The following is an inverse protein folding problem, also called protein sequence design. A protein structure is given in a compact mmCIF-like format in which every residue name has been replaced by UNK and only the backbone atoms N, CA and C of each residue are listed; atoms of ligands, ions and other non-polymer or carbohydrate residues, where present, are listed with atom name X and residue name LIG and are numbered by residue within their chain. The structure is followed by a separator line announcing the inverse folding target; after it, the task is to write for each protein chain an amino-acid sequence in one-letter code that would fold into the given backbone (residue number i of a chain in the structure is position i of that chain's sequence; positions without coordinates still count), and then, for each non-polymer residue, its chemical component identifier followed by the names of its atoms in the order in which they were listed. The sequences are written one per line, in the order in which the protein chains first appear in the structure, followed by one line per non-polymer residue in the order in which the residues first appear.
data_IF_172412271725
#
_entry.id   IF_172412271725
#
_cell.length_a   1.000
_cell.length_b   1.000
_cell.length_c   1.000
_cell.angle_alpha   90.00
_cell.angle_beta   90.00
_cell.angle_gamma   90.00
#
_symmetry.space_group_name_H-M   'P 1'
#
loop_
_entity.id
_entity.type
_entity.pdbx_description
1 polymer ?
#
# COMPACT_ATOMS: atom_id res chain seq x y z
N UNK A 1 9.40 50.35 -42.07
CA UNK A 1 9.03 50.65 -40.35
C UNK A 1 8.72 49.22 -40.21
N UNK A 2 9.24 48.43 -40.02
CA UNK A 2 8.40 46.84 -39.87
C UNK A 2 8.48 46.86 -38.16
N UNK A 3 7.96 47.03 -37.19
CA UNK A 3 7.72 46.47 -35.74
C UNK A 3 7.64 45.09 -35.49
N UNK A 4 8.73 44.18 -35.51
CA UNK A 4 8.79 42.87 -34.67
C UNK A 4 8.10 42.55 -33.39
N UNK A 5 7.00 42.50 -33.22
CA UNK A 5 6.55 41.46 -32.02
C UNK A 5 6.91 40.89 -31.73
N UNK A 6 8.05 40.43 -30.92
CA UNK A 6 8.51 39.17 -30.03
C UNK A 6 7.08 38.77 -29.22
N UNK A 7 6.69 37.57 -29.37
CA UNK A 7 5.90 36.73 -28.58
C UNK A 7 6.58 35.65 -27.80
N UNK A 8 6.71 36.90 -26.16
CA UNK A 8 6.79 35.58 -24.95
C UNK A 8 6.31 34.25 -24.51
N UNK A 9 6.66 33.11 -24.66
CA UNK A 9 5.55 32.06 -24.78
C UNK A 9 6.33 31.98 -22.65
N UNK A 10 5.06 32.54 -22.31
CA UNK A 10 5.78 31.55 -21.04
C UNK A 10 4.88 30.01 -20.38
N UNK A 11 5.85 29.26 -20.66
CA UNK A 11 5.61 27.82 -20.07
C UNK A 11 5.79 27.66 -18.56
N UNK A 12 4.48 27.78 -18.02
CA UNK A 12 4.12 27.35 -16.59
C UNK A 12 3.88 25.65 -16.72
N UNK A 13 4.98 25.42 -16.37
CA UNK A 13 5.24 23.75 -15.40
C UNK A 13 4.51 23.86 -14.52
N UNK A 14 3.62 23.69 -14.15
CA UNK A 14 2.66 23.11 -13.49
C UNK A 14 3.55 21.88 -12.54
N UNK A 15 4.40 22.20 -11.81
CA UNK A 15 4.99 21.03 -10.79
C UNK A 15 3.49 20.26 -9.93
N UNK A 16 2.77 18.49 -10.95
CA UNK A 16 2.11 18.49 -9.68
C UNK A 16 2.79 17.71 -8.73
N UNK A 17 3.40 18.49 -7.75
CA UNK A 17 3.70 17.49 -6.70
C UNK A 17 2.43 16.67 -5.82
N UNK A 18 2.55 15.45 -6.05
CA UNK A 18 1.59 14.00 -6.02
C UNK A 18 1.53 14.16 -4.17
N UNK A 19 1.05 15.62 -3.42
CA UNK A 19 1.11 15.24 -1.89
C UNK A 19 0.42 13.87 -0.94
N UNK A 20 1.22 13.39 -0.58
CA UNK A 20 1.04 12.34 0.31
C UNK A 20 0.25 12.92 1.27
N UNK A 21 -1.05 12.30 1.73
CA UNK A 21 -2.02 13.00 3.27
C UNK A 21 -0.69 13.50 4.23
N UNK A 22 -1.13 14.70 4.06
CA UNK A 22 -0.27 15.18 5.74
C UNK A 22 -0.71 13.81 7.04
N UNK A 23 -0.53 14.14 7.81
CA UNK A 23 -0.70 13.42 8.96
C UNK A 23 -2.14 14.11 9.97
N UNK A 24 -2.08 15.22 9.81
CA UNK A 24 -3.51 16.07 10.26
C UNK A 24 -4.87 15.66 9.49
N UNK A 25 -4.45 15.34 7.85
CA UNK A 25 -5.82 15.04 6.83
C UNK A 25 -5.86 13.85 7.31
N UNK A 26 -4.74 12.75 7.64
CA UNK A 26 -5.15 11.02 8.42
C UNK A 26 -5.78 10.96 9.49
N UNK A 27 -5.90 12.42 10.59
CA UNK A 27 -6.66 12.39 12.16
C UNK A 27 -8.04 12.22 12.10
N UNK A 28 -8.91 12.35 10.79
CA UNK A 28 -9.72 12.20 10.91
C UNK A 28 -10.66 10.76 9.96
N UNK A 29 -9.93 10.13 9.22
CA UNK A 29 -9.63 8.67 8.75
C UNK A 29 -9.69 7.57 9.52
N UNK A 30 -10.39 6.55 9.17
CA UNK A 30 -10.83 5.17 10.07
C UNK A 30 -9.60 4.66 9.32
N UNK A 31 -9.50 4.41 7.93
CA UNK A 31 -8.12 3.96 7.09
C UNK A 31 -7.16 4.50 6.24
N UNK A 32 -6.10 4.69 6.04
CA UNK A 32 -5.45 5.31 4.94
C UNK A 32 -3.83 4.01 4.57
N UNK A 33 -3.40 4.61 3.52
CA UNK A 33 -2.06 4.22 3.18
C UNK A 33 -1.25 5.39 3.10
N UNK A 34 -0.49 4.79 3.63
CA UNK A 34 1.05 5.67 3.44
C UNK A 34 1.58 5.76 2.20
N UNK A 35 3.04 7.14 2.44
CA UNK A 35 3.72 6.46 1.02
C UNK A 35 4.17 5.29 0.82
N UNK A 36 4.97 4.84 -0.69
CA UNK A 36 5.30 3.64 -0.78
C UNK A 36 6.92 4.26 -0.99
N UNK A 37 7.41 3.23 -0.06
CA UNK A 37 9.41 3.25 0.28
C UNK A 37 9.86 2.19 -0.76
N UNK A 38 10.80 2.29 -1.17
CA UNK A 38 11.61 1.26 -1.86
C UNK A 38 12.69 0.68 -1.11
N UNK A 39 12.74 -1.02 -1.23
CA UNK A 39 13.67 -1.73 -0.15
C UNK A 39 14.55 -2.66 -0.93
N UNK A 40 15.94 -1.67 -1.20
CA UNK A 40 17.61 -2.03 -2.37
C UNK A 40 17.34 -3.61 -1.98
N UNK A 41 17.67 -3.78 -0.80
CA UNK A 41 18.52 -5.53 -1.41
C UNK A 41 17.65 -6.13 -0.87
N UNK A 42 16.40 -6.40 -1.08
CA UNK A 42 15.04 -6.93 -1.21
C UNK A 42 14.23 -6.97 -2.24
N UNK A 43 14.72 -5.38 -3.38
CA UNK A 43 14.08 -5.08 -4.48
C UNK A 43 12.33 -5.25 -4.25
N UNK A 44 11.31 -4.80 -3.30
CA UNK A 44 10.50 -4.59 -3.30
C UNK A 44 9.69 -3.05 -2.96
N UNK A 45 9.25 -2.50 -3.61
CA UNK A 45 8.36 -1.70 -2.52
C UNK A 45 7.67 -1.91 -1.22
N UNK A 46 7.18 -1.02 -0.41
CA UNK A 46 6.58 -1.27 0.60
C UNK A 46 5.79 0.31 1.07
N UNK A 47 4.30 -0.17 1.42
CA UNK A 47 3.81 1.05 2.24
C UNK A 47 3.24 0.29 3.28
N UNK A 48 2.91 1.13 4.30
CA UNK A 48 1.59 0.59 4.96
C UNK A 48 0.49 1.45 4.90
N UNK A 49 -0.33 0.49 5.51
CA UNK A 49 -1.83 0.29 5.58
C UNK A 49 -2.20 0.57 6.95
N UNK A 50 -2.45 1.93 7.31
CA UNK A 50 -3.33 2.19 9.01
C UNK A 50 -4.66 1.85 8.69
N UNK A 51 -4.95 1.46 9.75
CA UNK A 51 -6.32 1.44 10.60
C UNK A 51 -6.53 1.50 11.72
N UNK A 52 -7.99 2.13 12.26
CA UNK A 52 -8.88 1.64 13.26
C UNK A 52 -9.62 0.64 13.59
N UNK A 53 -9.80 -0.78 14.25
CA UNK A 53 -10.76 -1.85 13.59
C UNK A 53 -12.18 -1.16 14.38
N UNK A 54 -12.21 -0.38 15.04
CA UNK A 54 -13.76 0.39 15.06
C UNK A 54 -13.48 1.92 15.01
N UNK A 55 -14.43 2.85 14.56
CA UNK A 55 -14.28 4.35 14.84
C UNK A 55 -13.87 5.23 15.98
N UNK A 56 -14.12 4.51 16.85
CA UNK A 56 -13.77 4.71 17.75
C UNK A 56 -12.35 4.70 18.97
N UNK A 57 -11.60 3.46 18.03
CA UNK A 57 -10.56 3.32 18.31
C UNK A 57 -9.30 3.81 18.39
N UNK A 58 -8.52 4.19 19.49
CA UNK A 58 -7.63 5.34 20.02
C UNK A 58 -6.55 5.91 18.81
N UNK A 59 -6.04 4.38 18.56
CA UNK A 59 -4.93 4.73 17.87
C UNK A 59 -4.87 4.03 16.62
N UNK A 60 -3.79 4.13 15.82
CA UNK A 60 -4.03 3.25 14.54
C UNK A 60 -2.82 2.08 15.10
N UNK A 61 -3.15 1.54 14.11
CA UNK A 61 -2.62 0.01 13.80
C UNK A 61 -1.77 -0.41 12.26
N UNK A 62 -0.57 -0.97 11.99
CA UNK A 62 -0.81 -0.87 10.81
C UNK A 62 -0.17 -2.67 10.25
N UNK A 63 -0.72 -2.77 9.04
CA UNK A 63 0.05 -4.13 8.18
C UNK A 63 1.20 -3.02 7.11
N UNK A 64 1.87 -3.78 6.23
CA UNK A 64 2.62 -3.57 5.53
C UNK A 64 1.89 -4.13 4.27
N UNK A 65 1.63 -3.27 3.09
CA UNK A 65 1.41 -3.58 1.78
C UNK A 65 2.99 -3.58 0.73
N UNK A 66 3.03 -5.05 0.41
CA UNK A 66 4.32 -4.82 -0.67
C UNK A 66 3.96 -5.32 -1.56
N UNK A 67 4.52 -4.71 -2.71
CA UNK A 67 4.88 -4.93 -4.45
C UNK A 67 6.01 -5.22 -4.56
N UNK A 68 6.08 -6.41 -5.45
CA UNK A 68 7.30 -6.95 -6.09
C UNK A 68 7.73 -6.73 -7.85
N UNK A 69 8.37 -5.75 -8.09
CA UNK A 69 8.79 -5.24 -9.33
C UNK A 69 8.60 -6.87 -10.49
N UNK A 70 8.93 -7.81 -9.56
CA UNK A 70 9.16 -9.32 -10.54
C UNK A 70 7.37 -9.85 -10.87
N UNK A 71 6.42 -8.89 -9.76
CA UNK A 71 5.01 -9.96 -9.71
C UNK A 71 4.23 -8.59 -9.60
N UNK A 72 4.38 -7.32 -10.67
CA UNK A 72 4.01 -6.18 -11.12
C UNK A 72 1.99 -6.14 -10.49
N UNK A 73 1.14 -7.56 -10.77
CA UNK A 73 -0.12 -8.02 -10.72
C UNK A 73 -0.29 -7.35 -9.37
N UNK A 74 0.55 -8.33 -8.57
CA UNK A 74 -0.11 -8.52 -7.18
C UNK A 74 0.95 -7.20 -5.97
N UNK A 75 -0.23 -7.01 -5.17
CA UNK A 75 0.52 -6.30 -3.96
C UNK A 75 -0.49 -7.28 -2.43
N UNK A 76 0.74 -7.62 -2.13
CA UNK A 76 1.02 -8.65 -0.65
C UNK A 76 0.58 -8.07 0.36
N UNK A 77 -0.42 -8.34 1.21
CA UNK A 77 -0.67 -7.62 2.87
C UNK A 77 0.35 -8.49 4.13
N UNK A 78 0.85 -7.75 4.71
CA UNK A 78 1.81 -8.26 5.44
C UNK A 78 1.31 -7.81 7.07
N UNK A 79 1.50 -9.15 7.75
CA UNK A 79 0.86 -8.23 9.39
C UNK A 79 2.26 -8.48 10.24
N UNK A 80 3.01 -7.10 10.44
CA UNK A 80 4.33 -7.65 11.12
C UNK A 80 3.82 -7.46 12.82
N UNK A 81 3.26 -7.85 13.27
CA UNK A 81 2.93 -8.45 14.66
C UNK A 81 2.57 -10.13 14.88
N UNK A 82 1.98 -10.59 13.77
CA UNK A 82 1.62 -11.92 13.41
C UNK A 82 3.11 -12.39 12.70
N UNK A 83 3.64 -11.95 12.12
CA UNK A 83 5.14 -12.15 11.10
C UNK A 83 4.03 -13.01 10.02
N UNK A 84 3.14 -13.00 9.16
CA UNK A 84 3.25 -13.62 8.36
C UNK A 84 2.39 -12.71 7.31
N UNK A 85 2.26 -13.46 6.21
CA UNK A 85 1.61 -12.47 5.18
C UNK A 85 0.36 -13.52 4.68
N UNK A 86 -1.19 -12.66 4.87
CA UNK A 86 -2.46 -12.86 4.97
C UNK A 86 -3.39 -12.76 3.67
N UNK A 87 -2.95 -12.06 2.70
CA UNK A 87 -3.54 -12.05 1.65
C UNK A 87 -2.62 -11.27 0.74
N UNK A 88 -3.44 -11.09 -1.04
CA UNK A 88 -3.18 -10.18 -1.64
C UNK A 88 -4.13 -9.81 -2.86
N UNK A 89 -3.65 -8.49 -3.16
CA UNK A 89 -4.85 -7.70 -3.75
C UNK A 89 -4.38 -8.12 -5.49
N UNK A 90 -4.94 -8.53 -6.32
CA UNK A 90 -5.03 -8.65 -7.30
C UNK A 90 -5.22 -7.41 -8.62
N UNK A 91 -4.03 -6.18 -9.25
CA UNK A 91 -4.46 -5.18 -9.82
C UNK A 91 -4.78 -5.50 -10.57
N UNK A 92 -5.39 -6.01 -11.18
CA UNK A 92 -5.87 -7.09 -12.66
C UNK A 92 -7.11 -6.90 -13.07
N UNK A 93 -7.84 -7.18 -11.41
CA UNK A 93 -8.78 -8.36 -11.24
C UNK A 93 -10.12 -7.11 -11.49
N UNK A 94 -11.12 -7.98 -11.09
CA UNK A 94 -12.55 -7.26 -11.74
C UNK A 94 -12.84 -6.32 -10.29
N UNK A 95 -12.89 -5.24 -10.64
CA UNK A 95 -12.99 -4.55 -9.60
C UNK A 95 -14.24 -5.06 -8.78
N UNK A 96 -14.19 -4.46 -7.72
CA UNK A 96 -15.07 -5.22 -5.98
C UNK A 96 -14.54 -6.67 -5.69
N UNK A 97 -14.00 -7.67 -7.08
CA UNK A 97 -13.20 -8.54 -6.68
C UNK A 97 -11.98 -9.19 -6.96
N UNK A 98 -10.95 -8.49 -6.25
CA UNK A 98 -9.78 -8.23 -6.39
C UNK A 98 -8.82 -9.37 -5.41
N UNK A 99 -9.62 -9.49 -4.29
CA UNK A 99 -8.59 -10.02 -3.15
C UNK A 99 -8.70 -11.60 -3.07
N UNK A 100 -7.27 -12.08 -2.70
CA UNK A 100 -7.31 -13.44 -2.52
C UNK A 100 -6.64 -13.45 -0.73
N UNK A 101 -8.10 -13.86 0.01
CA UNK A 101 -7.40 -13.79 1.21
C UNK A 101 -6.87 -15.61 1.79
N UNK A 102 -5.73 -15.32 2.33
CA UNK A 102 -5.28 -16.79 2.83
C UNK A 102 -5.88 -17.53 3.77
N UNK A 103 -5.92 -18.60 3.87
CA UNK A 103 -6.73 -19.62 5.17
C UNK A 103 -5.58 -19.30 6.38
N UNK A 104 -5.89 -19.90 7.49
CA UNK A 104 -4.72 -19.24 8.38
C UNK A 104 -3.61 -20.03 8.50
N UNK A 105 -3.96 -21.20 7.90
CA UNK A 105 -2.95 -22.53 8.15
C UNK A 105 -1.80 -22.12 6.90
N UNK A 106 -2.51 -21.93 6.11
CA UNK A 106 -1.53 -21.14 4.97
C UNK A 106 -0.87 -19.76 4.95
N UNK A 107 -0.59 -19.25 6.04
CA UNK A 107 -0.35 -17.85 6.35
C UNK A 107 1.13 -18.46 6.77
N UNK A 108 2.40 -17.42 6.64
CA UNK A 108 3.94 -17.77 6.35
C UNK A 108 4.48 -16.67 6.72
N UNK A 109 5.67 -16.44 7.65
CA UNK A 109 6.33 -15.82 7.19
C UNK A 109 6.75 -14.83 6.02
N UNK A 110 7.90 -16.07 5.35
CA UNK A 110 7.98 -15.59 3.96
C UNK A 110 7.09 -16.24 2.75
N UNK A 111 6.89 -14.95 1.55
CA UNK A 111 6.30 -15.51 0.78
C UNK A 111 6.72 -16.50 -0.51
N UNK A 112 7.76 -16.60 -0.02
CA UNK A 112 8.43 -17.64 -1.22
C UNK A 112 7.80 -19.56 -0.45
N UNK A 113 7.85 -19.52 0.89
CA UNK A 113 6.94 -20.57 1.66
C UNK A 113 5.25 -20.63 1.82
N UNK A 114 4.93 -20.26 0.76
CA UNK A 114 3.10 -19.90 0.05
C UNK A 114 2.95 -20.22 -0.91
N UNK A 115 2.96 -21.41 -1.23
CA UNK A 115 2.62 -21.97 -2.74
C UNK A 115 1.16 -21.22 -3.94
N UNK A 116 1.18 -20.96 -4.70
CA UNK A 116 0.50 -20.34 -5.58
C UNK A 116 -0.71 -20.81 -5.60
N UNK A 117 -1.20 -22.07 -5.04
CA UNK A 117 -2.12 -22.66 -5.12
C UNK A 117 -2.88 -22.42 -3.80
N UNK A 118 -2.51 -22.05 -2.75
CA UNK A 118 -2.78 -21.36 -1.38
C UNK A 118 -3.64 -20.31 -1.75
N UNK A 119 -3.49 -19.44 -2.80
CA UNK A 119 -4.11 -18.56 -2.87
C UNK A 119 -5.31 -18.24 -3.35
N UNK A 120 -6.61 -18.54 -3.43
CA UNK A 120 -8.12 -18.38 -3.32
C UNK A 120 -8.31 -17.63 -4.50
N UNK A 121 -9.85 -18.03 -5.40
CA UNK A 121 -9.72 -17.14 -6.43
C UNK A 121 -10.17 -15.41 -5.49
N UNK A 122 -9.82 -14.42 -6.59
CA UNK A 122 -10.32 -13.37 -5.92
C UNK A 122 -11.61 -12.79 -5.74
N UNK A 123 -11.83 -12.29 -4.56
CA UNK A 123 -13.30 -12.08 -3.84
C UNK A 123 -12.89 -10.67 -3.33
N UNK A 124 -14.18 -10.56 -2.73
CA UNK A 124 -14.47 -8.68 -2.16
C UNK A 124 -12.68 -8.96 -1.20
N UNK A 125 -12.88 -7.24 -1.35
CA UNK A 125 -11.78 -6.77 0.28
C UNK A 125 -12.57 -7.72 1.57
N UNK A 126 -11.36 -7.93 2.14
CA UNK A 126 -11.82 -8.21 3.17
C UNK A 126 -11.89 -7.51 4.60
N UNK A 127 -12.49 -7.60 5.83
CA UNK A 127 -13.07 -6.73 6.76
C UNK A 127 -11.73 -6.38 7.44
N UNK A 128 -11.71 -5.04 7.53
CA UNK A 128 -10.61 -4.41 8.83
C UNK A 128 -10.23 -5.00 9.77
N UNK A 129 -8.71 -5.59 9.86
CA UNK A 129 -8.28 -6.87 10.81
C UNK A 129 -8.47 -6.16 12.02
N UNK A 130 -8.61 -7.13 13.15
CA UNK A 130 -8.50 -6.56 14.77
C UNK A 130 -7.07 -5.61 14.92
N UNK A 131 -7.87 -4.85 16.35
CA UNK A 131 -6.52 -4.36 17.01
C UNK A 131 -5.54 -5.01 17.30
N UNK A 132 -4.51 -4.51 17.33
CA UNK A 132 -3.25 -5.72 17.86
C UNK A 132 -3.64 -5.70 19.27
N UNK A 133 -4.14 -5.30 20.29
CA UNK A 133 -4.56 -5.59 21.54
C UNK A 133 -5.89 -6.44 21.66
N UNK A 134 -6.53 -7.08 20.23
CA UNK A 134 -7.37 -8.07 20.22
C UNK A 134 -8.94 -7.29 20.11
N UNK A 135 -9.13 -5.95 20.06
CA UNK A 135 -9.86 -5.42 19.90
C UNK A 135 -10.72 -5.93 19.00
N UNK A 136 -12.04 -6.56 18.76
CA UNK A 136 -12.53 -7.09 17.33
C UNK A 136 -12.79 -5.33 16.48
N UNK A 137 -13.02 -5.82 15.66
CA UNK A 137 -13.24 -5.16 14.12
C UNK A 137 -14.41 -5.01 13.88
N UNK A 138 -15.43 -3.92 13.36
CA UNK A 138 -16.92 -3.90 13.44
C UNK A 138 -17.40 -4.38 11.69
N UNK A 139 -16.60 -5.22 10.81
CA UNK A 139 -16.36 -5.95 10.23
C UNK A 139 -16.51 -4.70 8.97
N UNK A 140 -16.34 -3.62 8.62
CA UNK A 140 -16.05 -2.43 7.41
C UNK A 140 -14.79 -3.58 6.52
N UNK A 141 -15.09 -2.73 5.63
CA UNK A 141 -14.19 -3.63 4.47
C UNK A 141 -13.01 -2.14 4.36
N UNK A 142 -11.64 -3.22 4.01
CA UNK A 142 -10.45 -2.71 3.98
C UNK A 142 -10.66 -1.70 2.50
N UNK A 143 -10.19 -0.40 2.39
CA UNK A 143 -10.49 0.47 0.61
C UNK A 143 -8.95 -0.32 0.60
N UNK A 144 -9.63 -0.76 -1.27
CA UNK A 144 -8.55 -0.85 -2.17
C UNK A 144 -7.11 -0.21 -2.46
N UNK A 145 -6.21 -0.45 -2.19
CA UNK A 145 -5.01 0.60 -2.58
C UNK A 145 -4.76 0.82 -3.64
N UNK A 146 -4.63 2.15 -4.25
CA UNK A 146 -5.29 3.47 -5.32
C UNK A 146 -4.50 3.37 -6.46
N UNK A 147 -2.98 3.45 -5.48
CA UNK A 147 -1.63 3.70 -6.55
C UNK A 147 -0.73 3.00 -6.41
N UNK A 148 -0.13 2.70 -7.23
CA UNK A 148 1.12 1.77 -6.97
C UNK A 148 2.07 2.53 -7.40
N UNK A 149 3.26 2.03 -6.99
CA UNK A 149 4.71 3.13 -7.04
C UNK A 149 4.86 2.88 -8.62
N UNK A 150 5.72 3.70 -8.91
CA UNK A 150 5.72 3.77 -10.86
C UNK A 150 7.49 2.54 -10.45
N UNK A 151 6.84 1.99 -11.36
CA UNK A 151 8.34 1.12 -11.70
C UNK A 151 9.58 1.56 -11.97
N UNK A 152 9.49 2.81 -12.92
CA UNK A 152 10.35 3.38 -13.74
C UNK A 152 10.43 4.47 -12.57
N UNK A 153 10.51 5.06 -11.59
CA UNK A 153 10.72 5.75 -10.35
C UNK A 153 12.13 4.87 -9.86
N UNK A 154 12.98 5.68 -10.39
CA UNK A 154 14.48 5.13 -9.98
C UNK A 154 14.73 5.28 -8.47
N UNK A 155 15.43 4.87 -7.85
CA UNK A 155 15.46 4.49 -6.75
C UNK A 155 16.36 6.02 -5.56
N UNK A 156 15.67 7.33 -5.68
CA UNK A 156 16.84 8.30 -5.08
C UNK A 156 16.13 8.46 -4.02
N UNK A 157 15.57 8.10 -3.31
CA UNK A 157 15.24 8.44 -1.67
C UNK A 157 15.28 6.86 -0.57
N UNK A 158 16.55 6.63 -0.16
CA UNK A 158 16.44 5.91 0.64
C UNK A 158 16.27 6.67 1.95
N UNK A 159 14.88 6.20 2.57
CA UNK A 159 14.74 6.46 3.96
C UNK A 159 15.96 6.52 4.91
N UNK A 160 16.20 7.69 5.81
CA UNK A 160 17.62 7.82 6.40
C UNK A 160 16.78 7.01 7.51
N UNK A 161 17.14 5.51 8.10
CA UNK A 161 17.02 4.78 9.28
C UNK A 161 16.85 3.53 9.37
N UNK A 162 17.10 3.16 8.08
CA UNK A 162 17.42 1.52 8.16
C UNK A 162 18.79 1.39 8.24
N UNK A 163 19.48 1.33 9.40
CA UNK A 163 21.16 0.94 9.53
C UNK A 163 20.88 -0.56 9.45
N UNK A 164 21.44 -1.49 8.81
CA UNK A 164 21.75 -3.00 8.58
C UNK A 164 22.56 -2.83 10.48
N UNK A 165 22.12 -3.75 10.61
CA UNK A 165 22.92 -4.44 11.99
C UNK A 165 23.42 -6.05 11.74
#
# INVERSE_FOLDING_TARGET
MFRRITLVLLIAAAAFAATAPTEAEAAGRRQYYGSWSYHPSNNYYYTRYHYRPTPTYPTYSYHYCIHYPSQPRYVYYYNPHARHYWGRFDTEGKEGEQYSLLKPEDRKENLEDIPETAFPKPGKMPGIPEGTDGTKSDGASIEPVKELPDADATPDDTPAGIQKK
#
